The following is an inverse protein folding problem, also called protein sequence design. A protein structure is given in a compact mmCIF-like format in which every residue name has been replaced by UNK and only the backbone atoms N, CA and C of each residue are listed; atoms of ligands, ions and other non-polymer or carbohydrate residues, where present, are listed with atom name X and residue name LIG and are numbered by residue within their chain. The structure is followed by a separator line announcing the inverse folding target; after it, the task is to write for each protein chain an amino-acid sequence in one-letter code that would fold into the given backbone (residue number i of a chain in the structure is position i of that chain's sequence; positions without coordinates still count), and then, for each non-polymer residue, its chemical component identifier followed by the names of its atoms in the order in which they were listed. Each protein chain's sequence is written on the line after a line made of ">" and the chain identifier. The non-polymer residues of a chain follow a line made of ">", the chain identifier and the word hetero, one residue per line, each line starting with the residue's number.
data_IF_088612949219
#
_entry.id   IF_088612949219
#
_cell.length_a   1.000
_cell.length_b   1.000
_cell.length_c   1.000
_cell.angle_alpha   90.00
_cell.angle_beta   90.00
_cell.angle_gamma   90.00
#
_symmetry.space_group_name_H-M   'P 1'
#
loop_
_entity.id
_entity.type
_entity.pdbx_description
1 polymer ?
#
# COMPACT_ATOMS: atom_id res chain seq x y z
N UNK A 1 17.36 5.78 -15.80
CA UNK A 1 16.20 6.36 -14.70
C UNK A 1 14.90 7.03 -14.89
N UNK A 2 13.64 6.54 -14.67
CA UNK A 2 12.58 7.42 -14.82
C UNK A 2 12.21 8.40 -13.73
N UNK A 3 12.03 9.46 -13.39
CA UNK A 3 11.12 10.01 -12.45
C UNK A 3 9.41 9.86 -12.15
N UNK A 4 8.82 9.13 -11.48
CA UNK A 4 7.28 9.18 -11.66
C UNK A 4 7.13 9.90 -10.39
N UNK A 5 6.00 10.53 -10.86
CA UNK A 5 5.28 11.79 -10.03
C UNK A 5 4.42 11.63 -9.55
N UNK A 6 3.10 10.40 -9.26
CA UNK A 6 2.06 10.49 -9.19
C UNK A 6 1.26 11.71 -8.74
N UNK A 7 -0.02 12.47 -9.38
CA UNK A 7 -0.58 13.60 -8.62
C UNK A 7 -2.10 12.83 -8.93
N UNK A 8 -2.88 13.05 -7.36
CA UNK A 8 -4.17 12.68 -7.35
C UNK A 8 -4.89 13.95 -7.03
N UNK A 9 -6.01 13.95 -6.87
CA UNK A 9 -7.78 14.86 -6.66
C UNK A 9 -8.50 14.01 -6.13
N UNK A 10 -9.12 14.65 -5.34
CA UNK A 10 -10.28 14.24 -4.88
C UNK A 10 -11.51 13.56 -5.85
N UNK A 11 -11.53 12.37 -5.76
CA UNK A 11 -12.91 12.26 -6.93
C UNK A 11 -14.08 12.30 -5.55
N UNK A 12 -15.45 12.85 -6.54
CA UNK A 12 -16.69 12.49 -6.28
C UNK A 12 -17.42 11.73 -6.07
N UNK A 13 -17.65 10.59 -5.10
CA UNK A 13 -18.36 9.26 -5.12
C UNK A 13 -18.92 8.92 -3.79
N UNK A 14 -19.66 7.92 -3.86
CA UNK A 14 -20.54 7.41 -2.95
C UNK A 14 -20.36 6.85 -1.56
N UNK A 15 -20.55 7.31 -0.69
CA UNK A 15 -20.47 6.84 0.76
C UNK A 15 -19.30 6.81 1.38
N UNK A 16 -17.96 7.21 1.10
CA UNK A 16 -16.74 7.41 1.91
C UNK A 16 -16.21 8.76 1.40
N UNK A 17 -15.43 9.53 2.51
CA UNK A 17 -14.68 10.79 2.38
C UNK A 17 -13.38 10.24 1.70
N UNK A 18 -12.97 10.80 0.46
CA UNK A 18 -12.22 10.32 -0.75
C UNK A 18 -10.95 10.73 0.98
N UNK A 19 -10.16 9.56 0.74
CA UNK A 19 -8.64 9.52 1.65
C UNK A 19 -7.62 10.63 0.84
N UNK A 20 -7.88 11.76 -0.37
CA UNK A 20 -7.45 12.69 -0.46
C UNK A 20 -8.04 13.97 -0.51
N UNK A 21 -9.37 13.74 0.06
CA UNK A 21 -10.16 14.80 0.71
C UNK A 21 -9.98 15.09 1.76
N UNK A 22 -9.54 13.81 2.92
CA UNK A 22 -8.92 14.00 4.15
C UNK A 22 -7.77 14.27 4.48
N UNK A 23 -6.74 14.03 3.55
CA UNK A 23 -5.49 15.13 3.17
C UNK A 23 -5.37 16.47 2.71
N UNK A 24 -6.42 16.87 2.34
CA UNK A 24 -6.73 17.99 1.49
C UNK A 24 -7.13 18.90 2.15
N UNK A 25 -8.12 18.59 3.24
CA UNK A 25 -8.96 19.90 4.41
C UNK A 25 -7.91 20.22 4.96
N UNK A 26 -8.38 21.39 5.78
CA UNK A 26 -7.47 22.21 6.28
C UNK A 26 -7.28 22.09 7.87
N UNK A 27 -8.88 21.06 8.29
CA UNK A 27 -8.34 20.39 9.21
C UNK A 27 -6.98 19.37 9.67
N UNK A 28 -6.48 18.96 8.64
CA UNK A 28 -5.29 17.82 8.64
C UNK A 28 -4.12 18.44 7.87
N UNK A 29 -3.93 18.97 6.74
CA UNK A 29 -2.52 19.51 6.00
C UNK A 29 -2.86 20.25 5.77
N UNK A 30 -3.66 21.25 5.35
CA UNK A 30 -3.75 22.92 4.92
C UNK A 30 -3.94 22.90 3.51
N UNK A 31 -3.66 22.21 3.09
CA UNK A 31 -3.79 22.01 1.31
C UNK A 31 -3.00 21.12 0.54
N UNK A 32 -2.94 21.05 -0.76
CA UNK A 32 -1.64 20.22 -1.74
C UNK A 32 -1.03 19.88 -0.87
N UNK A 33 0.06 18.64 -1.57
CA UNK A 33 1.31 18.40 -0.69
C UNK A 33 1.60 16.99 -1.06
N UNK A 34 2.70 16.29 -0.21
CA UNK A 34 3.18 15.45 -0.52
C UNK A 34 2.43 14.43 0.76
N UNK A 35 1.54 13.52 -0.42
CA UNK A 35 1.08 12.25 0.63
C UNK A 35 1.79 11.52 1.12
N UNK A 36 2.61 10.92 0.30
CA UNK A 36 3.46 9.54 0.34
C UNK A 36 4.39 9.65 -0.54
N UNK A 37 5.83 8.81 0.34
CA UNK A 37 7.27 8.68 -0.63
C UNK A 37 7.21 6.73 -0.84
N UNK A 38 7.69 6.59 -1.81
CA UNK A 38 7.63 5.43 -2.10
C UNK A 38 9.19 4.74 -2.09
N UNK A 39 9.91 3.98 -1.19
CA UNK A 39 11.18 3.86 -0.89
C UNK A 39 11.21 1.58 -1.49
N UNK A 40 12.62 2.45 -2.78
CA UNK A 40 12.68 0.94 -2.83
C UNK A 40 13.23 0.13 -1.94
N UNK A 41 13.18 -1.17 -2.33
CA UNK A 41 14.05 -2.40 -1.48
C UNK A 41 14.36 -3.77 -2.49
N UNK A 42 15.37 -4.49 -2.36
CA UNK A 42 15.61 -5.36 -2.99
C UNK A 42 14.57 -7.12 -2.36
N UNK A 43 14.79 -6.49 -0.97
CA UNK A 43 13.81 -7.76 -0.17
C UNK A 43 13.29 -6.91 1.20
N UNK A 44 11.85 -6.96 0.41
CA UNK A 44 10.28 -6.56 1.42
C UNK A 44 10.24 -6.95 2.44
N UNK A 45 10.35 -8.41 2.16
CA UNK A 45 9.64 -9.04 3.99
C UNK A 45 10.47 -8.79 4.89
N UNK A 46 12.28 -8.73 4.98
CA UNK A 46 13.33 -8.56 5.88
C UNK A 46 13.17 -6.73 6.17
N UNK A 47 12.99 -6.07 5.33
CA UNK A 47 12.36 -4.74 5.42
C UNK A 47 11.56 -4.64 5.60
N UNK A 48 9.98 -5.05 5.71
CA UNK A 48 9.04 -5.18 6.96
C UNK A 48 8.76 -5.45 8.19
N UNK A 49 9.50 -6.77 8.46
CA UNK A 49 10.24 -7.43 9.63
C UNK A 49 10.97 -5.82 10.57
N UNK A 50 11.97 -5.73 9.61
CA UNK A 50 12.84 -4.64 10.39
C UNK A 50 12.14 -2.85 10.74
N UNK A 51 11.28 -2.94 9.99
CA UNK A 51 10.16 -1.90 10.26
C UNK A 51 9.28 -1.93 11.47
N UNK A 52 8.57 -3.14 11.39
CA UNK A 52 7.95 -3.36 12.57
C UNK A 52 9.11 -3.30 13.63
N UNK A 53 9.86 -4.27 14.06
CA UNK A 53 11.13 -4.10 15.08
C UNK A 53 11.20 -3.14 15.54
N UNK A 54 11.07 -1.82 14.80
CA UNK A 54 11.32 -1.04 15.37
C UNK A 54 10.19 0.21 15.62
N UNK A 55 9.11 -0.16 15.10
CA UNK A 55 7.84 0.17 15.83
C UNK A 55 6.83 1.09 14.78
N UNK A 56 7.15 0.59 13.65
CA UNK A 56 6.49 1.27 12.56
C UNK A 56 5.36 0.68 12.46
N UNK A 57 4.19 1.27 12.46
CA UNK A 57 3.13 0.44 12.37
C UNK A 57 2.33 0.50 10.61
N UNK A 58 2.15 -0.56 10.31
CA UNK A 58 1.54 -0.91 9.40
C UNK A 58 -0.44 -1.47 9.16
N UNK A 59 -0.78 -0.78 8.11
CA UNK A 59 -2.82 -1.16 8.10
C UNK A 59 -2.70 -2.81 8.07
N UNK A 60 -3.92 -2.97 8.85
CA UNK A 60 -3.49 -4.29 8.95
C UNK A 60 -4.64 -4.86 7.44
N UNK A 61 -4.54 -6.18 6.92
CA UNK A 61 -5.21 -6.69 6.02
C UNK A 61 -5.85 -7.72 6.28
N UNK A 62 -7.32 -7.91 5.97
CA UNK A 62 -8.09 -9.22 5.96
C UNK A 62 -7.35 -10.68 5.40
N UNK A 63 -7.67 -11.64 5.97
CA UNK A 63 -7.32 -12.63 5.64
C UNK A 63 -7.15 -12.93 4.15
N UNK A 64 -8.63 -13.00 3.96
CA UNK A 64 -9.80 -13.66 2.99
C UNK A 64 -8.67 -12.19 1.38
N UNK A 65 -7.88 -11.57 1.62
CA UNK A 65 -7.43 -10.59 0.44
C UNK A 65 -6.32 -11.80 0.17
N UNK A 66 -5.39 -12.42 1.38
CA UNK A 66 -4.43 -13.24 0.54
C UNK A 66 -5.24 -14.77 -0.47
N UNK A 67 -5.81 -15.28 0.53
CA UNK A 67 -6.77 -16.33 0.00
C UNK A 67 -7.26 -16.13 -1.69
N UNK A 68 -8.03 -15.22 -1.95
CA UNK A 68 -8.54 -14.44 -2.96
C UNK A 68 -6.84 -14.43 -3.67
N UNK A 69 -5.69 -13.82 -3.29
CA UNK A 69 -4.47 -13.70 -3.96
C UNK A 69 -3.82 -14.33 -4.51
N UNK A 70 -4.14 -15.72 -3.79
CA UNK A 70 -3.62 -17.32 -4.49
C UNK A 70 -4.18 -17.39 -5.80
N UNK A 71 -5.60 -17.53 -5.71
CA UNK A 71 -6.52 -17.95 -6.62
C UNK A 71 -6.29 -16.86 -8.15
N UNK A 72 -6.31 -15.72 -8.09
CA UNK A 72 -5.21 -14.82 -8.87
C UNK A 72 -4.66 -14.65 -9.71
N UNK A 73 -3.36 -15.62 -8.43
CA UNK A 73 -2.25 -15.64 -9.12
C UNK A 73 -1.52 -17.13 -9.77
N UNK A 74 -3.25 -18.17 -9.48
CA UNK A 74 -2.40 -19.16 -9.93
C UNK A 74 -2.66 -19.59 -11.82
N UNK A 75 -3.59 -18.24 -12.11
CA UNK A 75 -3.80 -17.70 -13.82
C UNK A 75 -2.71 -16.74 -14.08
N UNK A 76 -2.39 -16.14 -13.10
CA UNK A 76 -1.16 -15.45 -13.66
C UNK A 76 0.19 -15.80 -14.43
N UNK A 77 0.85 -14.91 -15.41
CA UNK A 77 1.85 -15.48 -15.63
C UNK A 77 3.07 -14.91 -14.66
N UNK A 78 2.74 -14.27 -13.77
CA UNK A 78 3.88 -14.19 -13.31
C UNK A 78 4.10 -15.03 -11.04
N UNK A 79 5.00 -15.56 -11.78
CA UNK A 79 5.47 -16.56 -10.90
C UNK A 79 5.88 -16.44 -9.61
N UNK A 80 5.27 -15.45 -8.71
CA UNK A 80 5.80 -15.39 -7.48
C UNK A 80 4.68 -15.46 -6.26
N UNK A 81 4.58 -16.72 -6.37
CA UNK A 81 3.76 -17.45 -4.93
C UNK A 81 4.28 -17.71 -3.73
N UNK A 82 5.56 -18.22 -4.05
CA UNK A 82 6.80 -17.72 -2.68
C UNK A 82 6.70 -17.01 -1.78
N UNK A 83 6.46 -15.64 -2.41
CA UNK A 83 6.15 -14.56 -1.48
C UNK A 83 4.89 -14.04 -0.91
N UNK A 84 3.97 -14.94 -1.60
CA UNK A 84 2.61 -14.87 -0.40
C UNK A 84 2.58 -15.85 0.40
N UNK A 85 3.46 -17.27 0.57
CA UNK A 85 3.34 -17.51 1.77
C UNK A 85 4.52 -17.16 2.81
N UNK A 86 5.68 -16.49 2.30
CA UNK A 86 6.38 -15.87 3.53
C UNK A 86 5.43 -14.65 4.57
N UNK A 87 4.21 -13.64 3.82
CA UNK A 87 3.58 -13.06 4.35
C UNK A 87 2.21 -13.79 5.36
N UNK A 88 2.33 -14.88 4.98
CA UNK A 88 1.15 -15.35 5.76
C UNK A 88 1.34 -16.72 6.66
N UNK A 89 2.75 -16.75 7.17
CA UNK A 89 3.41 -17.38 8.36
C UNK A 89 3.76 -16.49 9.34
#
# INVERSE_FOLDING_TARGET
>A
MAIKLPINEPATGRKTVSQIQGYVDVDYYGGAGIQHIALNTNNIISSIEALRSRGVEFPAIPKSYYDNLRDRLQHSATKKLGVVEQLLA
#
